data_IF_561230019117
#
_entry.id   IF_561230019117
#
_cell.length_a   1.000
_cell.length_b   1.000
_cell.length_c   1.000
_cell.angle_alpha   90.00
_cell.angle_beta   90.00
_cell.angle_gamma   90.00
#
_symmetry.space_group_name_H-M   'P 1'
#
loop_
_entity.id
_entity.type
_entity.pdbx_description
1 polymer ?
#
# COMPACT_ATOMS: atom_id res chain seq x y z
N UNK A 1 -16.23 1.02 -10.64
CA UNK A 1 -17.30 0.69 -9.80
C UNK A 1 -16.38 -0.81 -9.12
N UNK A 2 -16.81 -1.64 -7.92
CA UNK A 2 -16.16 -2.63 -7.35
C UNK A 2 -17.60 -3.41 -7.08
N UNK A 3 -16.94 -4.91 -7.06
CA UNK A 3 -17.80 -5.97 -6.93
C UNK A 3 -17.16 -6.56 -5.94
N UNK A 4 -18.11 -7.43 -4.78
CA UNK A 4 -17.65 -8.71 -4.04
C UNK A 4 -17.97 -10.04 -5.05
N UNK A 5 -16.83 -11.24 -4.73
CA UNK A 5 -16.83 -12.40 -5.41
C UNK A 5 -18.61 -12.67 -5.38
N UNK A 6 -19.34 -12.49 -4.39
CA UNK A 6 -21.00 -12.82 -5.23
C UNK A 6 -21.48 -11.83 -6.42
N UNK A 7 -20.65 -10.81 -7.24
CA UNK A 7 -21.28 -10.07 -7.51
C UNK A 7 -21.85 -8.47 -6.80
N UNK A 8 -22.25 -8.80 -6.01
CA UNK A 8 -22.81 -7.74 -4.94
C UNK A 8 -21.84 -6.40 -5.28
N UNK A 9 -22.69 -5.31 -5.26
CA UNK A 9 -21.39 -3.98 -5.06
C UNK A 9 -20.76 -4.10 -3.84
N UNK A 10 -19.77 -3.60 -3.92
CA UNK A 10 -18.96 -3.36 -3.00
C UNK A 10 -18.95 -1.64 -2.54
N UNK A 11 -20.02 -1.18 -1.53
CA UNK A 11 -19.81 0.39 -1.46
C UNK A 11 -18.93 0.83 -0.93
N UNK A 12 -18.71 1.83 -0.57
CA UNK A 12 -17.54 2.23 -0.35
C UNK A 12 -16.02 2.18 -0.63
N UNK A 13 -15.72 0.82 -1.56
CA UNK A 13 -14.80 0.80 -2.18
C UNK A 13 -14.02 1.05 -3.14
N UNK A 14 -12.74 1.30 -3.57
CA UNK A 14 -12.20 2.57 -4.46
C UNK A 14 -10.57 1.19 -5.00
N UNK A 15 -11.10 1.14 -6.71
CA UNK A 15 -10.07 0.73 -7.08
C UNK A 15 -8.84 0.97 -6.69
N UNK A 16 -7.54 0.29 -7.12
CA UNK A 16 -6.44 0.23 -6.18
C UNK A 16 -5.61 0.33 -7.46
N UNK A 17 -5.86 1.01 -9.20
CA UNK A 17 -4.78 0.74 -9.87
C UNK A 17 -6.00 1.69 -10.77
N UNK A 18 -5.57 1.99 -11.93
CA UNK A 18 -6.77 3.21 -13.39
C UNK A 18 -6.59 1.24 -14.56
N UNK A 19 -6.31 0.37 -14.04
CA UNK A 19 -6.45 -0.80 -15.02
C UNK A 19 -8.15 -1.00 -15.06
N UNK A 20 -8.74 -1.84 -16.15
CA UNK A 20 -10.45 -2.03 -16.42
C UNK A 20 -10.55 -3.12 -15.12
N UNK A 21 -9.51 -4.26 -14.77
CA UNK A 21 -9.79 -4.93 -14.32
C UNK A 21 -8.41 -5.05 -12.73
N UNK A 22 -9.22 -4.29 -11.96
CA UNK A 22 -8.12 -4.29 -10.51
C UNK A 22 -8.54 -4.28 -9.53
N UNK A 23 -7.47 -4.96 -8.18
CA UNK A 23 -8.47 -5.04 -6.89
C UNK A 23 -9.18 -3.44 -6.47
N UNK A 24 -10.01 -3.64 -5.43
CA UNK A 24 -10.58 -2.93 -4.53
C UNK A 24 -10.75 -2.67 -3.20
N UNK A 25 -9.75 -1.70 -2.53
CA UNK A 25 -9.98 -1.96 -1.24
C UNK A 25 -11.19 -0.79 -0.31
N UNK A 26 -12.00 -1.05 0.75
CA UNK A 26 -12.32 -0.32 1.40
C UNK A 26 -11.47 1.13 1.48
N UNK A 27 -12.20 2.76 1.42
CA UNK A 27 -11.73 3.86 1.45
C UNK A 27 -11.01 3.63 2.23
N UNK A 28 -10.91 3.12 3.86
CA UNK A 28 -10.12 2.95 5.12
C UNK A 28 -8.86 1.98 4.85
N UNK A 29 -8.46 1.22 4.06
CA UNK A 29 -7.23 0.35 3.96
C UNK A 29 -6.35 0.72 2.95
N UNK A 30 -5.12 0.53 3.04
CA UNK A 30 -4.09 0.30 1.92
C UNK A 30 -3.95 -0.69 0.56
N UNK A 31 -4.39 -0.11 -0.66
CA UNK A 31 -3.88 -1.14 -1.55
C UNK A 31 -2.50 -1.21 -1.76
N UNK A 32 -2.66 -3.08 -1.83
CA UNK A 32 -1.58 -3.80 -1.96
C UNK A 32 -1.15 -3.66 -3.65
N UNK A 33 0.14 -3.71 -4.26
CA UNK A 33 0.19 -4.61 -5.34
C UNK A 33 0.10 -5.81 -5.67
N UNK A 34 -0.41 -6.87 -4.93
CA UNK A 34 -0.76 -8.06 -4.98
C UNK A 34 -1.86 -8.56 -4.99
N UNK A 35 -2.44 -6.88 -4.72
CA UNK A 35 -4.18 -7.07 -4.83
C UNK A 35 -4.95 -7.43 -3.75
N UNK A 36 -4.08 -7.64 -2.48
CA UNK A 36 -4.62 -7.49 -1.56
C UNK A 36 -4.68 -5.78 -0.49
N UNK A 37 -5.02 -5.57 0.43
CA UNK A 37 -5.61 -4.71 1.24
C UNK A 37 -4.82 -4.89 2.30
N UNK A 38 -4.74 -3.74 3.31
CA UNK A 38 -3.99 -4.01 4.65
C UNK A 38 -4.92 -3.32 5.43
N UNK A 39 -5.96 -3.88 6.11
CA UNK A 39 -6.74 -3.35 7.11
C UNK A 39 -6.01 -1.99 8.45
N UNK A 40 -6.24 -1.16 7.65
CA UNK A 40 -5.80 -0.02 9.14
C UNK A 40 -7.40 0.76 9.38
N UNK A 41 -7.02 1.93 10.22
CA UNK A 41 -7.86 2.90 10.92
C UNK A 41 -8.48 2.03 12.15
N UNK A 42 -10.00 2.48 12.22
CA UNK A 42 -11.03 1.74 12.98
C UNK A 42 -11.91 0.26 13.07
N UNK A 43 -11.42 -0.04 11.89
CA UNK A 43 -12.41 -1.36 11.40
C UNK A 43 -11.19 -2.60 11.80
N UNK A 44 -11.65 -3.22 12.63
CA UNK A 44 -11.25 -5.13 12.83
C UNK A 44 -11.28 -5.52 11.69
N UNK A 45 -10.71 -6.73 11.47
CA UNK A 45 -9.71 -7.38 12.00
C UNK A 45 -8.40 -6.57 11.43
N UNK A 46 -7.39 -6.20 12.45
CA UNK A 46 -6.07 -5.11 11.77
C UNK A 46 -5.03 -6.93 10.99
N UNK A 47 -4.72 -6.49 9.79
CA UNK A 47 -4.28 -7.21 8.98
C UNK A 47 -4.47 -7.47 7.61
N UNK A 48 -4.08 -8.42 6.94
CA UNK A 48 -4.24 -7.95 5.29
C UNK A 48 -5.97 -8.86 5.09
N UNK A 49 -6.14 -8.25 3.91
CA UNK A 49 -7.60 -8.98 3.63
C UNK A 49 -7.96 -8.81 2.17
N UNK A 50 -8.53 -9.96 1.48
CA UNK A 50 -9.11 -10.09 0.13
C UNK A 50 -10.25 -8.59 0.14
N UNK A 51 -10.62 -7.67 -0.51
CA UNK A 51 -11.76 -7.02 -0.46
C UNK A 51 -12.57 -7.34 -1.67
N UNK A 52 -12.54 -6.09 -2.51
CA UNK A 52 -13.27 -6.18 -3.84
C UNK A 52 -12.39 -6.48 -4.87
N UNK A 53 -13.32 -6.48 -6.42
CA UNK A 53 -12.49 -6.38 -7.27
C UNK A 53 -13.55 -5.02 -8.23
N UNK A 54 -13.07 -4.68 -9.36
CA UNK A 54 -13.63 -3.82 -10.30
C UNK A 54 -14.49 -4.91 -11.49
N UNK A 55 -13.79 -6.10 -11.42
CA UNK A 55 -13.87 -7.32 -12.47
C UNK A 55 -15.94 -7.55 -11.91
N UNK A 56 -16.88 -8.09 -12.23
CA UNK A 56 -18.07 -8.56 -11.56
C UNK A 56 -18.08 -9.97 -11.56
N UNK A 57 -17.59 -10.30 -13.15
CA UNK A 57 -17.39 -11.71 -12.95
C UNK A 57 -16.34 -12.29 -12.42
N UNK A 58 -15.17 -11.96 -11.76
CA UNK A 58 -14.34 -12.35 -10.73
C UNK A 58 -13.25 -12.86 -11.79
N UNK A 59 -13.04 -12.76 -12.95
CA UNK A 59 -11.68 -13.61 -13.93
C UNK A 59 -10.18 -13.15 -13.02
N UNK A 60 -9.64 -14.03 -13.68
CA UNK A 60 -8.23 -13.65 -13.21
C UNK A 60 -7.34 -12.63 -12.61
N UNK A 61 -7.84 -11.75 -13.06
CA UNK A 61 -7.32 -10.40 -12.99
C UNK A 61 -7.53 -9.20 -11.44
N UNK A 62 -8.88 -10.19 -10.17
CA UNK A 62 -8.87 -9.91 -9.61
C UNK A 62 -8.03 -11.09 -8.40
N UNK A 63 -7.83 -10.84 -7.57
CA UNK A 63 -7.14 -11.39 -6.14
C UNK A 63 -8.23 -12.67 -5.57
N UNK A 64 -7.70 -13.68 -6.16
CA UNK A 64 -8.32 -15.34 -6.19
C UNK A 64 -7.94 -15.65 -4.68
N UNK A 65 -7.20 -15.08 -3.54
CA UNK A 65 -7.14 -15.90 -1.81
C UNK A 65 -8.98 -15.91 -1.95
N UNK A 66 -9.30 -17.02 -1.40
CA UNK A 66 -10.45 -17.33 -0.43
C UNK A 66 -11.47 -16.64 -1.19
N UNK A 67 -11.94 -17.43 -2.90
CA UNK A 67 -12.70 -16.66 -3.73
C UNK A 67 -13.78 -18.29 -3.46
N UNK A 68 -13.79 -19.09 -3.59
CA UNK A 68 -14.42 -20.32 -3.76
C UNK A 68 -15.43 -21.04 -2.67
N UNK A 69 -15.25 -20.48 -1.42
CA UNK A 69 -16.68 -20.48 -0.05
C UNK A 69 -17.75 -19.44 0.05
N UNK A 70 -18.29 -20.20 0.76
CA UNK A 70 -19.62 -19.63 0.93
C UNK A 70 -19.36 -18.91 1.86
N UNK A 71 -18.67 -18.70 2.71
CA UNK A 71 -18.03 -17.00 3.51
C UNK A 71 -17.43 -15.92 2.20
N UNK A 72 -16.47 -16.63 1.46
CA UNK A 72 -15.60 -16.10 0.41
C UNK A 72 -16.33 -15.11 -0.62
N UNK A 73 -17.93 -15.02 -0.20
CA UNK A 73 -18.77 -14.34 -0.92
C UNK A 73 -18.64 -12.97 -0.75
N UNK A 74 -17.97 -12.60 0.32
CA UNK A 74 -17.89 -11.10 0.21
C UNK A 74 -16.45 -10.84 0.83
N UNK A 75 -16.12 -9.55 1.30
CA UNK A 75 -14.45 -9.73 1.77
C UNK A 75 -13.72 -10.56 2.96
N UNK A 76 -12.46 -10.97 2.77
CA UNK A 76 -12.28 -11.62 3.37
C UNK A 76 -11.16 -11.99 4.13
N UNK A 77 -10.72 -12.13 5.56
CA UNK A 77 -9.65 -11.99 6.56
C UNK A 77 -8.48 -12.78 5.67
N UNK A 78 -7.19 -12.43 5.48
CA UNK A 78 -6.08 -13.53 5.83
C UNK A 78 -5.35 -13.14 6.46
N UNK A 79 -5.06 -14.16 7.20
CA UNK A 79 -4.56 -14.29 8.72
C UNK A 79 -3.51 -15.25 8.57
N UNK A 80 -2.19 -14.82 9.08
CA UNK A 80 -1.21 -15.60 9.13
C UNK A 80 -1.30 -16.88 9.95
N UNK A 81 -0.70 -18.06 9.51
CA UNK A 81 -1.10 -19.38 10.01
C UNK A 81 -0.33 -20.34 10.69
N UNK A 82 1.57 -19.63 10.07
CA UNK A 82 2.66 -20.26 10.04
C UNK A 82 4.11 -19.39 10.12
N UNK A 83 4.37 -18.93 10.43
CA UNK A 83 5.79 -17.85 10.03
C UNK A 83 6.92 -18.74 11.10
N UNK A 84 7.60 -19.11 10.26
CA UNK A 84 8.93 -19.78 10.38
C UNK A 84 9.62 -20.31 9.28
N UNK A 85 10.59 -20.47 8.99
CA UNK A 85 11.38 -21.80 7.90
C UNK A 85 11.90 -20.58 6.45
N UNK A 86 11.01 -21.29 5.52
CA UNK A 86 11.55 -20.94 4.07
C UNK A 86 10.18 -20.19 3.47
N UNK A 87 9.15 -20.87 3.83
CA UNK A 87 7.56 -19.36 3.36
C UNK A 87 6.96 -19.28 4.90
N UNK A 88 6.33 -18.45 4.70
CA UNK A 88 4.94 -17.69 5.76
C UNK A 88 3.77 -18.63 4.94
N UNK A 89 2.71 -18.94 5.61
CA UNK A 89 1.13 -18.99 5.40
C UNK A 89 0.29 -18.84 5.76
N UNK A 90 -0.77 -18.97 5.42
CA UNK A 90 -2.20 -18.27 5.82
C UNK A 90 -3.37 -18.89 5.42
N UNK A 91 -3.96 -18.33 6.03
CA UNK A 91 -5.89 -19.21 6.01
C UNK A 91 -6.80 -17.82 5.87
N UNK A 92 -7.50 -18.33 5.16
CA UNK A 92 -9.01 -17.08 5.22
C UNK A 92 -9.92 -17.13 6.43
N UNK A 93 -10.05 -16.37 6.83
CA UNK A 93 -11.46 -15.84 8.21
C UNK A 93 -10.62 -16.22 9.55
N UNK A 94 -10.26 -17.17 9.69
CA UNK A 94 -10.36 -17.89 10.59
C UNK A 94 -9.06 -19.14 11.11
N UNK A 95 -8.69 -19.03 11.98
CA UNK A 95 -7.91 -20.33 12.20
C UNK A 95 -8.37 -21.44 13.29
N UNK A 96 -8.92 -22.95 13.40
CA UNK A 96 -9.16 -23.37 14.59
C UNK A 96 -8.75 -24.59 14.43
N UNK A 97 -8.99 -25.22 15.90
CA UNK A 97 -8.29 -26.48 16.24
C UNK A 97 -8.77 -27.59 15.33
N UNK A 98 -8.61 -28.52 15.11
CA UNK A 98 -8.75 -29.89 14.11
C UNK A 98 -7.72 -30.83 15.15
N UNK A 99 -8.93 -31.81 15.78
CA UNK A 99 -8.06 -32.91 15.98
C UNK A 99 -7.17 -33.12 17.06
N UNK A 100 -6.63 -31.46 18.11
CA UNK A 100 -5.79 -30.62 19.03
C UNK A 100 -4.90 -30.08 18.19
N UNK A 101 -5.12 -30.20 17.06
CA UNK A 101 -3.71 -29.28 15.96
C UNK A 101 -4.75 -28.36 15.46
N UNK A 102 -3.66 -27.20 14.84
CA UNK A 102 -4.04 -25.80 14.64
C UNK A 102 -4.90 -26.06 12.98
N UNK A 103 -5.70 -25.54 12.56
CA UNK A 103 -5.67 -25.93 11.18
C UNK A 103 -7.00 -24.39 10.58
N UNK A 104 -6.86 -24.12 9.06
CA UNK A 104 -7.72 -23.16 9.00
C UNK A 104 -9.24 -23.62 9.10
N UNK A 105 -9.73 -22.73 8.91
CA UNK A 105 -11.06 -22.80 8.94
C UNK A 105 -11.88 -23.88 7.56
N UNK A 106 -13.19 -24.04 7.87
CA UNK A 106 -13.33 -24.86 6.94
C UNK A 106 -12.68 -25.91 6.28
N UNK A 107 -11.83 -26.57 6.65
CA UNK A 107 -10.75 -27.72 6.14
C UNK A 107 -10.11 -27.34 5.19
N UNK A 108 -9.90 -25.90 5.44
CA UNK A 108 -8.54 -25.41 3.90
C UNK A 108 -7.21 -25.72 4.17
N UNK A 109 -6.52 -25.95 3.37
CA UNK A 109 -5.03 -25.90 3.32
C UNK A 109 -4.35 -24.82 3.43
N UNK A 110 -3.64 -24.54 4.20
CA UNK A 110 -2.81 -22.89 4.34
C UNK A 110 -2.56 -22.61 3.07
N UNK A 111 -2.09 -21.91 2.17
CA UNK A 111 -1.99 -21.14 1.60
C UNK A 111 -0.36 -20.18 1.53
N UNK A 112 0.37 -19.97 0.24
CA UNK A 112 1.18 -18.30 0.68
C UNK A 112 0.70 -17.48 -0.21
N UNK A 113 0.97 -16.04 -0.07
CA UNK A 113 0.69 -14.85 -0.91
C UNK A 113 1.54 -14.08 -1.53
N UNK A 114 1.75 -13.77 -2.52
CA UNK A 114 2.83 -12.98 -3.37
C UNK A 114 3.49 -11.75 -2.84
N UNK A 115 4.57 -11.39 -2.57
CA UNK A 115 5.30 -9.72 -1.87
C UNK A 115 4.73 -8.52 -2.45
N UNK A 116 3.99 -7.99 -1.72
CA UNK A 116 3.35 -6.76 -2.32
C UNK A 116 3.91 -5.18 -1.72
N UNK A 117 3.53 -4.59 -2.33
CA UNK A 117 4.13 -2.99 -1.94
C UNK A 117 2.89 -1.82 -1.43
N UNK A 118 2.74 -0.76 -0.54
CA UNK A 118 1.54 -0.12 -0.54
C UNK A 118 1.67 0.92 -2.12
N UNK A 119 0.13 1.15 -2.51
CA UNK A 119 0.14 1.78 -3.36
C UNK A 119 -0.90 3.51 -2.74
N UNK A 120 0.30 4.23 -3.10
CA UNK A 120 0.38 5.83 -2.63
C UNK A 120 -1.03 6.43 -3.69
N UNK A 121 -1.91 7.39 -3.43
CA UNK A 121 -2.48 7.88 -4.22
C UNK A 121 -4.06 7.28 -4.64
N UNK A 122 -4.09 6.13 -3.53
CA UNK A 122 -5.53 5.34 -3.96
C UNK A 122 -5.98 4.98 -2.38
N UNK A 123 -7.21 4.57 -2.20
CA UNK A 123 -7.81 4.44 -1.06
C UNK A 123 -7.55 5.42 0.56
N UNK A 124 -7.21 4.93 1.37
CA UNK A 124 -6.89 5.19 2.63
C UNK A 124 -5.75 6.25 2.36
N UNK A 125 -4.44 6.34 1.15
CA UNK A 125 -3.32 6.79 1.08
C UNK A 125 -3.63 7.83 -0.51
N UNK A 126 -4.62 8.09 -0.59
CA UNK A 126 -5.12 9.31 -1.27
C UNK A 126 -4.81 10.18 -1.31
N UNK A 127 -4.21 10.66 -0.08
CA UNK A 127 -3.67 12.18 -0.22
C UNK A 127 -2.61 12.27 0.01
N UNK A 128 -1.25 10.49 -0.11
CA UNK A 128 -0.18 10.54 -0.01
C UNK A 128 0.59 10.43 -1.43
N UNK A 129 1.55 10.78 -1.80
CA UNK A 129 2.13 10.72 -2.87
C UNK A 129 3.30 9.82 -2.82
N UNK A 130 3.81 8.82 -3.38
CA UNK A 130 4.62 8.01 -3.26
C UNK A 130 6.18 9.04 -3.62
N UNK A 131 6.97 8.60 -2.59
CA UNK A 131 8.34 9.74 -2.22
C UNK A 131 9.39 9.03 -3.80
N UNK A 132 8.60 10.29 -4.63
CA UNK A 132 9.58 10.50 -5.44
C UNK A 132 10.55 9.88 -5.49
N UNK A 133 11.51 8.67 -6.17
CA UNK A 133 13.19 8.88 -5.98
C UNK A 133 13.88 9.18 -6.86
N UNK A 134 13.64 10.78 -6.76
CA UNK A 134 14.04 12.05 -7.73
C UNK A 134 15.37 11.65 -8.07
N UNK A 135 15.61 11.75 -8.72
CA UNK A 135 17.28 12.03 -9.22
C UNK A 135 17.83 13.00 -8.41
N UNK A 136 19.01 12.95 -8.41
CA UNK A 136 20.14 14.16 -7.43
C UNK A 136 19.69 15.46 -7.99
N UNK A 137 19.10 15.48 -9.02
CA UNK A 137 19.03 16.69 -9.53
C UNK A 137 18.28 17.86 -8.78
N UNK A 138 17.30 17.60 -8.10
CA UNK A 138 16.55 18.43 -7.21
C UNK A 138 17.08 19.09 -5.77
N UNK A 139 18.07 18.53 -5.40
CA UNK A 139 18.78 18.68 -3.95
C UNK A 139 19.87 19.77 -4.60
N UNK A 140 20.49 19.54 -5.77
CA UNK A 140 21.24 20.36 -6.51
C UNK A 140 20.66 21.69 -6.79
N UNK A 141 19.39 21.76 -7.11
CA UNK A 141 18.75 22.49 -7.36
C UNK A 141 18.02 24.17 -6.31
N UNK A 142 17.97 23.35 -5.23
CA UNK A 142 17.60 24.09 -3.98
C UNK A 142 19.04 24.46 -3.45
N UNK A 143 19.84 24.05 -3.46
CA UNK A 143 21.29 24.28 -3.03
C UNK A 143 22.09 25.28 -4.03
N UNK A 144 21.61 25.40 -5.12
CA UNK A 144 22.19 26.34 -6.23
C UNK A 144 21.47 27.34 -5.51
N UNK A 145 19.98 27.75 -5.55
CA UNK A 145 19.07 28.57 -5.23
C UNK A 145 19.25 29.41 -3.92
N UNK A 146 19.74 28.55 -2.98
CA UNK A 146 20.18 29.63 -1.76
C UNK A 146 21.33 30.12 -1.73
N UNK A 147 22.51 29.18 -2.25
CA UNK A 147 24.09 29.39 -1.79
C UNK A 147 24.37 30.08 -2.86
N UNK A 148 24.16 30.39 -4.10
CA UNK A 148 25.17 31.54 -4.78
C UNK A 148 24.16 32.87 -4.72
N UNK A 149 23.41 33.36 -4.13
CA UNK A 149 22.76 34.48 -3.72
C UNK A 149 23.88 34.87 -2.60
N UNK A 150 23.49 34.16 -1.61
CA UNK A 150 24.44 34.63 -0.29
C UNK A 150 25.92 34.42 -0.44
N UNK A 151 26.72 34.07 -1.21
CA UNK A 151 27.97 34.05 -1.81
C UNK A 151 28.30 34.91 -2.51
N UNK A 152 27.28 35.63 -3.22
CA UNK A 152 27.73 36.92 -3.55
C UNK A 152 27.37 38.39 -2.68
N UNK A 153 26.24 38.65 -1.80
CA UNK A 153 26.42 39.35 -0.89
C UNK A 153 27.60 39.23 0.17
N UNK A 154 28.29 37.68 0.18
CA UNK A 154 29.14 37.20 1.22
C UNK A 154 30.72 38.04 0.84
N UNK A 155 30.81 37.79 -0.50
CA UNK A 155 32.00 38.47 -1.63
C UNK A 155 31.84 39.53 -1.71
N UNK A 156 30.96 40.30 -1.86
CA UNK A 156 30.73 41.90 -2.04
C UNK A 156 30.75 42.63 -0.67
N UNK A 157 30.11 42.25 0.57
CA UNK A 157 30.76 43.08 1.75
C UNK A 157 32.02 42.54 2.19
N UNK A 158 32.81 41.62 2.11
CA UNK A 158 34.39 41.10 2.24
C UNK A 158 34.76 42.45 1.22
N UNK A 159 34.64 42.60 -0.29
CA UNK A 159 35.22 43.32 -1.02
C UNK A 159 34.84 44.79 -0.08
N UNK A 160 34.06 45.23 -0.06
CA UNK A 160 33.69 46.81 0.53
C UNK A 160 34.82 47.05 1.60
N UNK A 161 34.82 45.76 2.48
CA UNK A 161 35.49 45.93 3.88
C UNK A 161 36.63 45.44 3.93
N UNK A 162 37.09 45.53 3.14
CA UNK A 162 38.74 45.58 2.53
C UNK A 162 39.67 46.71 1.81
N UNK A 163 38.32 47.30 1.65
CA UNK A 163 38.56 48.60 0.51
C UNK A 163 38.71 50.02 1.54
N UNK A 164 37.37 49.80 2.22
CA UNK A 164 37.72 50.64 3.67
C UNK A 164 38.73 50.78 4.74
N UNK A 165 39.30 49.23 4.68
CA UNK A 165 40.91 49.28 5.26
C UNK A 165 41.86 50.27 4.99
N UNK A 166 41.99 50.26 3.21
CA UNK A 166 42.94 50.20 2.84
C UNK A 166 42.62 51.97 2.38
N UNK A 167 41.21 52.84 2.59
CA UNK A 167 41.09 53.88 2.40
C UNK A 167 41.70 54.85 4.23
N UNK A 168 41.46 54.32 5.00
CA UNK A 168 42.34 54.51 5.91
C UNK A 168 43.91 53.85 6.27
#
# INVERSE_FOLDING_TARGET
TCFFPSGKKALGHTPCSDDEYTACCDNNHVCMTNGLCVNVGSDQPYGFSRAACTDKSWGSSCPQECVEKEDGKAGCAILTFEAGGNATTYCCNAITSKNGSAACANDEDPFTITSGTAISGRAYLSNLVAKDSGNNNREVAIGAGVGVPLGVLFLTALGWALYERKKR
#
